data_IF_784578597029
#
_entry.id   IF_784578597029
#
_cell.length_a   1.000
_cell.length_b   1.000
_cell.length_c   1.000
_cell.angle_alpha   90.00
_cell.angle_beta   90.00
_cell.angle_gamma   90.00
#
_symmetry.space_group_name_H-M   'P 1'
#
loop_
_entity.id
_entity.type
_entity.pdbx_description
1 polymer ?
#
# COMPACT_ATOMS: atom_id res chain seq x y z
N UNK A 1 17.24 -31.95 8.27
CA UNK A 1 17.09 -31.38 6.29
C UNK A 1 15.61 -31.34 5.72
N UNK A 2 15.78 -30.13 5.93
CA UNK A 2 14.36 -29.35 4.49
C UNK A 2 14.60 -30.46 3.48
N UNK A 3 13.43 -31.22 2.88
CA UNK A 3 13.82 -31.93 1.68
C UNK A 3 13.44 -30.61 0.12
N UNK A 4 13.66 -30.55 -0.52
CA UNK A 4 13.18 -29.54 -1.74
C UNK A 4 11.85 -29.27 -2.07
N UNK A 5 11.08 -30.43 -1.77
CA UNK A 5 9.50 -30.54 -1.56
C UNK A 5 8.75 -29.25 -0.53
N UNK A 6 9.30 -29.28 0.79
CA UNK A 6 9.39 -28.94 1.84
C UNK A 6 9.28 -27.00 1.24
N UNK A 7 10.22 -27.14 0.74
CA UNK A 7 11.14 -25.74 0.48
C UNK A 7 10.08 -25.28 -0.40
N UNK A 8 9.79 -25.73 -1.63
CA UNK A 8 9.07 -25.16 -2.90
C UNK A 8 7.56 -25.11 -2.35
N UNK A 9 7.09 -25.79 -0.80
CA UNK A 9 5.65 -25.86 -0.48
C UNK A 9 5.66 -24.10 -0.10
N UNK A 10 6.88 -23.91 0.92
CA UNK A 10 6.98 -22.91 1.63
C UNK A 10 7.10 -21.74 1.18
N UNK A 11 7.86 -21.72 -0.13
CA UNK A 11 7.59 -20.42 -1.19
C UNK A 11 6.57 -20.48 -1.87
N UNK A 12 5.82 -21.14 -2.15
CA UNK A 12 4.52 -21.18 -3.05
C UNK A 12 3.53 -20.91 -2.11
N UNK A 13 3.50 -21.23 -0.85
CA UNK A 13 2.83 -20.63 0.19
C UNK A 13 2.63 -19.11 0.26
N UNK A 14 3.87 -18.96 0.63
CA UNK A 14 4.37 -17.18 0.36
C UNK A 14 3.85 -16.25 -0.51
N UNK A 15 3.78 -17.38 -1.66
CA UNK A 15 3.54 -16.74 -3.25
C UNK A 15 2.15 -16.51 -3.28
N UNK A 16 1.11 -17.18 -2.74
CA UNK A 16 -0.40 -17.44 -2.65
C UNK A 16 -0.66 -16.52 -1.60
N UNK A 17 0.01 -16.73 -0.38
CA UNK A 17 -0.88 -15.52 0.68
C UNK A 17 -0.60 -14.27 0.43
N UNK A 18 1.10 -13.64 -0.06
CA UNK A 18 1.26 -12.55 -0.59
C UNK A 18 1.77 -11.59 0.99
N UNK A 19 1.64 -11.97 1.88
CA UNK A 19 1.74 -11.27 2.73
C UNK A 19 2.65 -10.36 3.24
N UNK A 20 2.93 -8.78 3.47
CA UNK A 20 3.67 -8.06 3.68
C UNK A 20 3.62 -7.30 4.64
N UNK A 21 5.24 -6.47 5.14
CA UNK A 21 5.16 -5.40 6.01
C UNK A 21 5.07 -4.51 5.38
N UNK A 22 4.25 -3.63 6.56
CA UNK A 22 3.99 -2.50 6.13
C UNK A 22 4.92 -1.20 6.36
N UNK A 23 5.41 -0.69 5.14
CA UNK A 23 6.18 0.39 5.12
C UNK A 23 5.77 1.95 4.76
N UNK A 24 6.30 3.20 5.59
CA UNK A 24 5.78 4.26 4.95
C UNK A 24 7.24 4.91 3.64
N UNK A 25 6.89 5.43 2.65
CA UNK A 25 7.66 6.21 2.06
C UNK A 25 8.51 7.13 3.13
N UNK A 26 7.37 7.86 3.62
CA UNK A 26 7.99 8.97 4.31
C UNK A 26 7.72 9.11 6.32
N UNK A 27 8.59 9.30 6.98
CA UNK A 27 7.95 9.45 8.16
C UNK A 27 6.63 10.26 8.79
N UNK A 28 6.80 11.27 7.94
CA UNK A 28 5.65 12.57 8.55
C UNK A 28 4.21 11.46 8.08
N UNK A 29 4.04 10.52 6.99
CA UNK A 29 3.09 10.02 6.75
C UNK A 29 2.50 9.20 8.09
N UNK A 30 3.08 8.65 9.41
CA UNK A 30 2.84 8.22 10.52
C UNK A 30 2.45 8.87 11.25
N UNK A 31 3.16 10.10 11.26
CA UNK A 31 2.99 11.34 11.92
C UNK A 31 1.02 11.65 11.93
N UNK A 32 0.66 11.87 10.56
CA UNK A 32 -0.07 12.20 10.02
C UNK A 32 -1.31 11.35 10.88
N UNK A 33 -1.00 9.70 10.17
CA UNK A 33 -2.04 8.66 10.66
C UNK A 33 -2.16 8.92 12.15
N UNK A 34 -1.46 9.05 12.87
CA UNK A 34 -1.34 9.36 14.82
C UNK A 34 -2.62 10.79 14.98
N UNK A 35 -1.96 11.31 14.41
CA UNK A 35 -3.09 12.71 14.35
C UNK A 35 -4.87 12.43 14.33
N UNK A 36 -4.70 11.43 13.27
CA UNK A 36 -6.03 11.17 12.57
C UNK A 36 -6.91 10.23 13.77
N UNK A 37 -5.99 9.00 14.08
CA UNK A 37 -6.29 8.50 15.15
C UNK A 37 -6.78 8.78 16.67
N UNK A 38 -5.92 10.33 17.02
CA UNK A 38 -6.75 10.63 18.06
C UNK A 38 -7.51 11.74 18.10
N UNK A 39 -8.10 12.27 16.66
CA UNK A 39 -9.37 12.71 16.40
C UNK A 39 -10.86 12.32 16.75
N UNK A 40 -11.75 13.59 16.72
CA UNK A 40 -12.99 13.31 17.29
C UNK A 40 -13.72 13.51 16.09
N UNK A 41 -13.55 13.56 15.44
CA UNK A 41 -14.04 13.97 13.73
C UNK A 41 -14.15 13.19 12.80
N UNK A 42 -15.02 13.23 11.61
CA UNK A 42 -14.84 12.92 10.04
C UNK A 42 -13.27 12.23 10.18
N UNK A 43 -12.11 12.87 10.27
CA UNK A 43 -10.70 12.45 10.33
C UNK A 43 -10.64 11.23 11.13
N UNK A 44 -11.24 10.96 12.06
CA UNK A 44 -11.56 9.78 13.06
C UNK A 44 -12.08 8.42 12.11
N UNK A 45 -12.52 8.80 11.36
CA UNK A 45 -13.36 7.43 10.23
C UNK A 45 -12.54 7.24 9.08
N UNK A 46 -11.91 8.38 8.92
CA UNK A 46 -10.75 8.12 7.55
C UNK A 46 -9.16 7.43 8.05
N UNK A 47 -8.68 7.47 9.50
CA UNK A 47 -7.89 6.83 10.17
C UNK A 47 -8.47 5.51 10.26
N UNK A 48 -9.76 5.10 10.73
CA UNK A 48 -10.29 3.63 10.57
C UNK A 48 -10.13 2.81 9.41
N UNK A 49 -10.47 3.51 8.14
CA UNK A 49 -10.39 3.05 7.02
C UNK A 49 -8.72 2.87 6.68
N UNK A 50 -8.50 3.70 6.37
CA UNK A 50 -7.23 3.70 6.29
C UNK A 50 -6.12 2.24 7.00
N UNK A 51 -6.57 2.12 8.43
CA UNK A 51 -6.23 1.42 8.83
C UNK A 51 -6.38 -0.31 8.58
N UNK A 52 -7.67 -0.29 8.10
CA UNK A 52 -8.20 -1.30 7.61
C UNK A 52 -7.67 -1.89 6.56
N UNK A 53 -7.33 -0.62 5.58
CA UNK A 53 -6.62 -1.01 4.30
C UNK A 53 -4.77 -1.24 4.63
N UNK A 54 -4.65 -0.90 5.86
CA UNK A 54 -3.09 -1.59 6.22
C UNK A 54 -3.22 -2.85 6.53
N UNK A 55 -4.25 -3.33 7.21
CA UNK A 55 -4.93 -4.64 7.93
C UNK A 55 -4.80 -5.56 6.49
N UNK A 56 -5.58 -5.41 5.35
CA UNK A 56 -5.88 -5.61 4.01
C UNK A 56 -4.50 -6.52 3.77
N UNK A 57 -3.11 -5.13 3.59
CA UNK A 57 -2.34 -5.14 2.63
C UNK A 57 -1.22 -5.80 3.44
N UNK A 58 -1.21 -6.05 4.63
CA UNK A 58 -0.38 -6.80 5.34
C UNK A 58 -0.78 -8.53 4.59
N UNK A 59 -2.04 -8.96 4.92
CA UNK A 59 -2.71 -10.08 4.54
C UNK A 59 -2.14 -10.47 3.33
N UNK A 60 -2.75 -9.20 2.23
CA UNK A 60 -1.88 -9.42 0.85
C UNK A 60 -1.65 -8.11 -0.22
N UNK A 61 -0.71 -8.19 0.13
CA UNK A 61 0.31 -7.13 -0.53
C UNK A 61 -0.61 -6.73 -2.49
N UNK A 62 -1.43 -7.66 -2.79
CA UNK A 62 -2.16 -7.32 -3.70
C UNK A 62 -3.59 -7.58 -3.90
N UNK A 63 -3.54 -7.20 -2.84
CA UNK A 63 -5.43 -6.82 -2.87
C UNK A 63 -6.08 -5.84 -3.31
N UNK A 64 -5.29 -4.47 -3.71
CA UNK A 64 -5.51 -3.27 -4.25
C UNK A 64 -5.75 -3.56 -5.56
N UNK A 65 -5.65 -2.58 -6.26
CA UNK A 65 -5.52 -2.15 -8.28
C UNK A 65 -4.44 -1.89 -8.71
N UNK A 66 -3.75 -2.73 -9.76
CA UNK A 66 -2.56 -2.44 -10.01
C UNK A 66 -2.82 -0.94 -11.18
N UNK A 67 -1.82 -0.15 -11.15
CA UNK A 67 -1.96 1.12 -11.85
C UNK A 67 -1.01 0.35 -13.94
N UNK A 68 -1.89 0.60 -14.63
CA UNK A 68 -0.82 0.67 -15.69
C UNK A 68 0.19 0.95 -15.77
N UNK A 69 1.85 0.78 -15.74
CA UNK A 69 2.86 1.53 -15.65
C UNK A 69 2.75 2.84 -16.89
N UNK A 70 1.99 2.96 -17.46
CA UNK A 70 1.92 4.00 -18.53
C UNK A 70 1.30 5.31 -17.61
N UNK A 71 0.59 5.12 -16.99
CA UNK A 71 -0.28 5.99 -16.05
C UNK A 71 -0.13 6.27 -14.90
N UNK A 72 0.82 5.43 -14.12
CA UNK A 72 1.70 6.06 -13.03
C UNK A 72 2.44 7.49 -13.37
N UNK A 73 2.12 8.58 -12.24
CA UNK A 73 2.24 9.77 -12.38
C UNK A 73 3.92 10.04 -11.86
N UNK A 74 4.57 10.78 -13.28
CA UNK A 74 5.93 10.73 -12.37
C UNK A 74 6.49 11.31 -11.32
N UNK A 75 5.70 11.94 -10.74
CA UNK A 75 6.52 12.64 -9.59
C UNK A 75 6.09 11.19 -8.67
N UNK A 76 5.86 10.71 -8.18
CA UNK A 76 5.82 9.01 -7.96
C UNK A 76 7.35 8.30 -8.10
N UNK A 77 7.81 8.34 -9.51
CA UNK A 77 8.90 7.48 -9.99
C UNK A 77 10.17 8.28 -9.59
N UNK A 78 9.59 9.33 -9.40
CA UNK A 78 10.95 10.55 -9.31
C UNK A 78 11.30 10.61 -7.86
N UNK A 79 10.40 11.02 -7.22
CA UNK A 79 10.44 10.90 -5.45
C UNK A 79 10.67 9.77 -5.11
N UNK A 80 10.12 9.00 -5.56
CA UNK A 80 10.55 7.32 -4.82
C UNK A 80 10.73 6.23 -5.13
N UNK A 81 11.20 6.44 -6.60
CA UNK A 81 12.16 5.50 -7.07
C UNK A 81 11.53 4.05 -7.36
N UNK A 82 10.18 4.11 -7.52
CA UNK A 82 8.99 3.30 -7.69
C UNK A 82 8.92 2.62 -9.50
N UNK A 83 8.66 1.10 -9.56
CA UNK A 83 8.72 0.63 -10.91
C UNK A 83 6.97 0.29 -10.62
N UNK A 84 6.22 0.02 -9.65
CA UNK A 84 5.07 -0.18 -9.96
C UNK A 84 4.47 0.52 -8.98
N UNK A 85 3.12 0.98 -9.08
CA UNK A 85 2.24 1.41 -8.41
C UNK A 85 1.02 0.94 -8.21
N UNK A 86 -0.11 0.38 -6.87
CA UNK A 86 -0.93 0.43 -6.95
C UNK A 86 -1.95 1.10 -6.29
N UNK A 87 -3.33 0.59 -6.22
CA UNK A 87 -4.37 1.91 -5.48
C UNK A 87 -4.96 0.91 -4.73
N UNK A 88 -5.84 0.67 -3.37
CA UNK A 88 -6.82 0.62 -2.59
C UNK A 88 -7.56 1.67 -2.38
N UNK A 89 -8.69 1.36 -2.82
CA UNK A 89 -10.13 2.09 -3.13
C UNK A 89 -10.57 1.88 -1.07
N UNK A 90 -10.87 3.06 -0.58
CA UNK A 90 -11.65 3.40 0.33
C UNK A 90 -12.88 4.53 0.86
N UNK A 91 -13.40 3.90 1.69
CA UNK A 91 -14.81 4.37 1.53
C UNK A 91 -14.97 5.97 1.08
N UNK A 92 -15.57 6.56 0.03
CA UNK A 92 -15.77 7.94 -0.06
C UNK A 92 -14.98 8.49 -1.24
N UNK A 93 -14.58 7.23 -2.00
CA UNK A 93 -13.88 8.29 -2.81
C UNK A 93 -11.96 7.96 -2.47
N UNK A 94 -11.98 8.10 -1.33
CA UNK A 94 -10.78 8.29 -0.90
C UNK A 94 -9.46 6.66 -1.66
N UNK A 95 -8.74 7.12 -1.43
CA UNK A 95 -7.56 5.93 -2.21
C UNK A 95 -6.26 6.14 -1.58
N UNK A 96 -5.50 4.95 -1.18
CA UNK A 96 -4.13 4.66 -1.05
C UNK A 96 -3.13 4.27 -1.80
N UNK A 97 -2.43 4.35 -2.59
CA UNK A 97 -1.55 4.61 -3.04
C UNK A 97 -0.32 3.83 -2.35
N UNK A 98 0.01 2.61 -3.08
CA UNK A 98 1.15 1.88 -2.66
C UNK A 98 2.02 1.26 -3.95
N UNK A 99 3.36 1.07 -3.35
CA UNK A 99 4.45 0.18 -4.13
C UNK A 99 4.20 -0.90 -3.50
N UNK A 100 4.99 -1.95 -4.18
CA UNK A 100 5.12 -3.55 -4.31
C UNK A 100 6.60 -3.99 -4.03
N UNK A 101 7.29 -3.97 -3.07
CA UNK A 101 8.54 -3.87 -3.25
C UNK A 101 9.36 -5.58 -2.38
N UNK A 102 10.35 -5.98 -2.45
CA UNK A 102 10.82 -7.41 -1.70
C UNK A 102 12.15 -7.01 -1.15
N UNK A 103 12.31 -7.44 -0.13
CA UNK A 103 14.25 -7.37 0.02
C UNK A 103 14.34 -9.22 0.11
N UNK A 104 14.85 -9.37 0.27
CA UNK A 104 15.54 -11.15 0.08
C UNK A 104 14.85 -12.13 0.76
N UNK A 105 14.30 -11.36 1.98
CA UNK A 105 13.08 -12.36 2.97
C UNK A 105 11.49 -12.14 2.70
N UNK A 106 10.86 -10.32 2.90
CA UNK A 106 10.29 -10.17 2.73
C UNK A 106 9.37 -9.27 1.41
N UNK A 107 8.15 -9.51 1.60
CA UNK A 107 7.77 -8.79 0.69
C UNK A 107 7.33 -7.31 1.74
N UNK A 108 7.36 -6.35 0.81
CA UNK A 108 6.81 -5.03 1.64
C UNK A 108 5.78 -3.84 0.66
N UNK A 109 4.58 -3.70 1.36
CA UNK A 109 3.68 -2.77 1.02
C UNK A 109 4.25 -1.46 1.41
N UNK A 110 4.78 -0.59 0.49
CA UNK A 110 5.56 1.07 0.62
C UNK A 110 4.05 2.34 0.95
N UNK A 111 3.64 2.54 1.45
CA UNK A 111 2.71 3.50 1.78
C UNK A 111 3.28 4.62 1.28
N UNK A 112 2.82 5.41 -0.29
CA UNK A 112 3.45 6.68 -0.60
C UNK A 112 2.40 7.53 0.02
N UNK A 113 0.77 7.60 -0.05
CA UNK A 113 0.06 8.74 -0.22
C UNK A 113 -0.97 7.92 0.00
N UNK A 114 -2.29 8.94 0.74
CA UNK A 114 -3.86 8.62 0.76
C UNK A 114 -4.18 9.86 -0.05
N UNK A 115 -5.21 9.83 -0.75
CA UNK A 115 -5.51 11.07 -1.04
C UNK A 115 -7.40 11.01 -1.16
N UNK A 116 -8.12 12.22 -0.98
CA UNK A 116 -9.63 12.07 -1.46
C UNK A 116 -10.23 11.93 -3.37
N UNK A 117 -11.15 11.45 -3.77
CA UNK A 117 -10.99 11.29 -5.34
C UNK A 117 -10.94 12.46 -5.74
N UNK A 118 -11.49 13.54 -5.52
CA UNK A 118 -10.59 15.04 -6.18
C UNK A 118 -9.06 15.18 -6.45
N UNK A 119 -8.24 15.36 -5.91
CA UNK A 119 -7.14 15.11 -5.20
C UNK A 119 -6.04 13.68 -6.65
N UNK A 120 -6.81 12.75 -6.28
CA UNK A 120 -6.79 11.37 -7.42
C UNK A 120 -7.03 11.50 -8.33
N UNK A 121 -7.75 12.38 -8.93
CA UNK A 121 -8.43 12.51 -10.35
C UNK A 121 -7.27 13.95 -11.01
N UNK A 122 -6.72 14.97 -9.81
CA UNK A 122 -5.60 15.78 -10.50
C UNK A 122 -4.50 15.43 -10.36
N UNK A 123 -4.30 14.29 -9.81
CA UNK A 123 -2.69 13.35 -9.46
C UNK A 123 -2.78 12.85 -10.66
N UNK A 124 -3.98 11.80 -11.12
CA UNK A 124 -3.97 11.20 -12.48
C UNK A 124 -3.90 11.90 -13.54
N UNK A 125 -4.39 13.06 -14.39
CA UNK A 125 -4.65 13.81 -14.94
C UNK A 125 -6.36 13.03 -15.89
N UNK A 126 -7.20 12.77 -14.44
CA UNK A 126 -8.53 12.86 -15.41
C UNK A 126 -9.71 14.34 -15.31
#
# INVERSE_FOLDING_TARGET
MESRISKKISEYARIITMKSEIKFAEEKLKEILNKLKESKTEDKKLYEWINRALDDLEENAFCGIQVAKRLIPKVYIQKYGIDNLWKYDMPKGWRLLYSVANNEVNVLSIILEWMNHKDYENRFGY
#
